data_IF_063587452183
#
_entry.id   IF_063587452183
#
_cell.length_a   1.000
_cell.length_b   1.000
_cell.length_c   1.000
_cell.angle_alpha   90.00
_cell.angle_beta   90.00
_cell.angle_gamma   90.00
#
_symmetry.space_group_name_H-M   'P 1'
#
loop_
_entity.id
_entity.type
_entity.pdbx_description
1 polymer ?
#
# COMPACT_ATOMS: atom_id res chain seq x y z
N UNK A 1 18.49 -11.59 -12.97
CA UNK A 1 19.62 -10.03 -12.66
C UNK A 1 20.84 -10.59 -11.88
N UNK A 2 22.13 -10.28 -11.95
CA UNK A 2 23.23 -10.39 -10.99
C UNK A 2 22.47 -9.24 -9.68
N UNK A 3 22.72 -9.61 -8.63
CA UNK A 3 22.43 -9.59 -7.31
C UNK A 3 23.81 -8.11 -6.85
N UNK A 4 24.92 -7.98 -7.74
CA UNK A 4 25.83 -6.89 -7.48
C UNK A 4 25.95 -5.96 -8.83
N UNK A 5 26.18 -5.15 -8.98
CA UNK A 5 26.56 -4.45 -10.29
C UNK A 5 27.93 -5.10 -10.86
N UNK A 6 27.51 -5.41 -12.17
CA UNK A 6 29.06 -5.95 -12.91
C UNK A 6 29.86 -4.74 -13.38
N UNK A 7 31.36 -4.83 -13.21
CA UNK A 7 32.03 -3.98 -14.03
C UNK A 7 32.45 -4.12 -15.29
N UNK A 8 32.06 -3.59 -16.09
CA UNK A 8 32.38 -3.95 -17.74
C UNK A 8 33.65 -3.41 -18.22
N UNK A 9 34.43 -2.30 -17.37
CA UNK A 9 36.13 -2.18 -17.45
C UNK A 9 36.92 -3.14 -17.77
N UNK A 10 37.01 -4.44 -17.84
CA UNK A 10 37.73 -5.16 -17.87
C UNK A 10 36.56 -6.50 -18.85
N UNK A 11 36.17 -5.70 -19.91
CA UNK A 11 35.75 -6.41 -20.79
C UNK A 11 36.70 -7.75 -21.77
N UNK A 12 36.34 -8.92 -21.67
CA UNK A 12 36.88 -9.86 -22.79
C UNK A 12 36.14 -10.49 -23.89
N UNK A 13 36.09 -10.23 -25.18
CA UNK A 13 35.83 -10.96 -25.89
C UNK A 13 36.73 -12.60 -26.39
N UNK A 14 35.83 -13.68 -26.08
CA UNK A 14 36.57 -14.72 -26.39
C UNK A 14 35.50 -15.77 -27.55
N UNK A 15 36.12 -17.11 -28.14
CA UNK A 15 35.76 -17.88 -28.93
C UNK A 15 35.74 -18.83 -28.06
N UNK A 16 35.38 -19.95 -28.76
CA UNK A 16 35.19 -21.06 -28.30
C UNK A 16 35.53 -21.85 -29.64
N UNK A 17 36.51 -23.30 -30.33
CA UNK A 17 35.95 -23.83 -31.00
C UNK A 17 36.92 -24.75 -30.82
N UNK A 18 36.82 -25.91 -31.62
CA UNK A 18 37.28 -27.53 -31.51
C UNK A 18 38.61 -27.49 -32.39
N UNK A 19 39.32 -28.22 -31.50
CA UNK A 19 40.88 -28.44 -31.22
C UNK A 19 41.05 -29.36 -33.16
N UNK A 20 40.09 -29.56 -33.09
CA UNK A 20 39.77 -30.73 -34.73
C UNK A 20 39.93 -29.43 -36.13
N UNK A 21 41.20 -29.40 -37.03
CA UNK A 21 40.76 -28.11 -38.04
C UNK A 21 39.84 -28.75 -38.78
N UNK A 22 39.00 -29.47 -38.97
CA UNK A 22 37.89 -30.07 -39.88
C UNK A 22 36.53 -29.42 -39.59
N UNK A 23 36.69 -29.24 -38.15
CA UNK A 23 35.34 -28.84 -37.48
C UNK A 23 35.69 -27.32 -37.15
N UNK A 24 35.02 -26.50 -38.37
CA UNK A 24 35.02 -24.63 -38.65
C UNK A 24 33.70 -24.10 -37.82
N UNK A 25 33.31 -24.95 -36.51
CA UNK A 25 32.31 -24.30 -35.76
C UNK A 25 33.15 -23.37 -34.55
N UNK A 26 32.62 -22.35 -34.61
CA UNK A 26 33.16 -20.87 -33.76
C UNK A 26 31.74 -20.40 -32.58
N UNK A 27 31.99 -20.46 -31.94
CA UNK A 27 30.88 -19.70 -30.69
C UNK A 27 32.02 -18.19 -30.15
N UNK A 28 31.00 -17.51 -30.27
CA UNK A 28 31.84 -15.98 -29.65
C UNK A 28 30.82 -15.23 -28.31
N UNK A 29 31.62 -15.13 -27.35
CA UNK A 29 31.06 -14.36 -26.18
C UNK A 29 31.75 -13.06 -25.48
N UNK A 30 31.35 -12.78 -24.60
CA UNK A 30 31.44 -11.89 -23.99
C UNK A 30 31.68 -12.02 -21.99
N UNK A 31 32.71 -11.84 -21.41
CA UNK A 31 32.91 -11.85 -20.14
C UNK A 31 33.84 -11.03 -19.34
N UNK A 32 33.11 -10.75 -17.78
CA UNK A 32 34.42 -9.93 -16.72
C UNK A 32 35.32 -10.34 -16.59
N UNK A 33 35.16 -11.83 -16.21
CA UNK A 33 36.04 -12.66 -15.93
C UNK A 33 36.09 -13.82 -16.89
N UNK A 34 37.29 -13.90 -17.32
CA UNK A 34 37.37 -15.02 -18.09
C UNK A 34 37.48 -16.58 -17.44
N UNK A 35 38.16 -16.63 -16.45
CA UNK A 35 38.34 -17.77 -15.67
C UNK A 35 37.07 -18.38 -14.97
N UNK A 36 36.32 -17.67 -14.34
CA UNK A 36 35.01 -18.16 -14.20
C UNK A 36 33.94 -18.36 -15.35
N UNK A 37 33.93 -17.55 -15.88
CA UNK A 37 33.16 -17.95 -17.65
C UNK A 37 33.56 -19.34 -18.22
N UNK A 38 34.94 -19.82 -18.50
CA UNK A 38 35.31 -20.87 -18.49
C UNK A 38 35.02 -21.86 -17.58
N UNK A 39 34.94 -21.97 -16.14
CA UNK A 39 34.50 -22.75 -15.59
C UNK A 39 32.98 -23.18 -15.65
N UNK A 40 31.84 -21.88 -15.55
CA UNK A 40 31.05 -22.17 -15.82
C UNK A 40 30.73 -22.95 -17.37
N UNK A 41 30.91 -22.50 -18.23
CA UNK A 41 31.06 -23.50 -19.59
C UNK A 41 31.72 -24.76 -19.34
N UNK A 42 32.51 -24.99 -19.09
CA UNK A 42 32.99 -27.06 -18.43
C UNK A 42 31.67 -27.44 -17.53
N UNK A 43 31.32 -26.75 -16.54
CA UNK A 43 30.48 -27.52 -15.59
C UNK A 43 28.92 -27.22 -16.46
N UNK A 44 28.61 -26.49 -17.52
CA UNK A 44 27.24 -26.59 -18.13
C UNK A 44 27.06 -27.42 -18.77
N UNK A 45 28.17 -27.67 -19.76
CA UNK A 45 28.73 -28.86 -20.81
C UNK A 45 28.31 -29.90 -20.42
N UNK A 46 29.27 -30.32 -19.03
CA UNK A 46 29.53 -31.96 -18.51
C UNK A 46 27.90 -32.17 -17.35
N UNK A 47 27.26 -31.19 -16.53
CA UNK A 47 26.77 -31.54 -15.91
C UNK A 47 24.87 -31.74 -16.73
N UNK A 48 24.44 -32.51 -16.20
CA UNK A 48 22.94 -33.09 -17.55
C UNK A 48 21.74 -32.09 -16.76
N UNK A 49 21.98 -31.52 -15.38
CA UNK A 49 21.15 -30.80 -14.49
C UNK A 49 21.15 -29.23 -14.87
N UNK A 50 22.20 -28.91 -15.41
CA UNK A 50 22.20 -27.43 -15.62
C UNK A 50 21.23 -27.45 -16.22
N UNK A 51 20.71 -25.67 -16.02
CA UNK A 51 19.49 -25.25 -17.32
C UNK A 51 19.66 -25.08 -18.82
N UNK A 52 21.21 -24.95 -19.24
CA UNK A 52 21.72 -24.38 -20.19
C UNK A 52 22.46 -25.86 -21.06
N UNK A 53 22.52 -26.93 -20.31
CA UNK A 53 22.96 -28.47 -20.54
C UNK A 53 22.36 -28.89 -22.20
N UNK A 54 21.02 -28.95 -22.48
CA UNK A 54 20.94 -28.99 -23.56
C UNK A 54 20.74 -27.63 -25.17
N UNK A 55 21.92 -26.44 -24.58
CA UNK A 55 21.89 -25.99 -25.54
C UNK A 55 22.96 -26.15 -26.65
N UNK A 56 22.93 -25.69 -28.04
CA UNK A 56 23.27 -25.83 -29.47
C UNK A 56 24.73 -26.00 -28.70
N UNK A 57 25.39 -24.99 -28.29
CA UNK A 57 26.86 -25.19 -28.35
C UNK A 57 26.82 -26.21 -27.31
N UNK A 58 26.53 -26.69 -25.87
CA UNK A 58 27.41 -27.72 -25.59
C UNK A 58 26.69 -29.27 -26.17
N UNK A 59 25.95 -29.07 -26.63
CA UNK A 59 25.25 -30.40 -27.61
C UNK A 59 26.51 -30.60 -28.43
N UNK A 60 26.81 -29.68 -29.46
CA UNK A 60 27.83 -29.57 -30.46
C UNK A 60 29.63 -30.23 -29.70
N UNK A 61 29.43 -29.33 -28.30
CA UNK A 61 31.24 -29.99 -27.76
C UNK A 61 30.78 -31.24 -27.62
N UNK A 62 29.87 -31.48 -27.01
CA UNK A 62 29.93 -33.60 -26.67
C UNK A 62 30.03 -34.12 -27.67
N UNK A 63 28.89 -33.65 -28.68
CA UNK A 63 29.33 -34.11 -30.17
C UNK A 63 30.81 -34.64 -30.85
N UNK A 64 31.65 -33.60 -30.46
CA UNK A 64 32.14 -33.62 -31.32
C UNK A 64 33.91 -33.64 -30.18
N UNK A 65 33.97 -34.56 -29.77
CA UNK A 65 35.45 -35.30 -28.55
C UNK A 65 35.05 -34.16 -27.36
N UNK A 66 33.71 -33.68 -27.09
CA UNK A 66 33.79 -33.15 -24.84
C UNK A 66 34.42 -31.94 -25.11
N UNK A 67 34.44 -31.42 -23.67
CA UNK A 67 34.96 -29.96 -23.51
C UNK A 67 36.54 -30.34 -23.68
N UNK A 68 37.41 -31.41 -23.74
CA UNK A 68 39.01 -31.54 -23.86
C UNK A 68 39.43 -31.20 -24.90
N UNK A 69 38.50 -31.92 -26.07
CA UNK A 69 38.70 -31.65 -27.49
C UNK A 69 38.45 -30.03 -28.23
N UNK A 70 37.49 -28.85 -26.74
CA UNK A 70 37.79 -27.33 -27.56
C UNK A 70 38.12 -26.54 -26.54
N UNK A 71 38.73 -25.23 -27.32
CA UNK A 71 39.63 -24.31 -26.66
C UNK A 71 38.69 -23.10 -26.16
N UNK A 72 38.86 -22.33 -25.82
CA UNK A 72 38.37 -21.40 -24.80
C UNK A 72 39.50 -20.21 -25.05
N UNK A 73 39.79 -19.38 -26.03
CA UNK A 73 40.98 -18.22 -26.12
C UNK A 73 40.36 -16.89 -26.24
N UNK A 74 40.75 -16.34 -25.70
CA UNK A 74 40.81 -14.92 -25.43
C UNK A 74 41.25 -13.80 -27.21
N UNK A 75 40.20 -13.41 -27.84
CA UNK A 75 40.42 -12.82 -29.09
C UNK A 75 40.99 -11.21 -28.75
N UNK A 76 40.02 -10.58 -28.03
CA UNK A 76 40.62 -9.25 -27.42
C UNK A 76 40.06 -8.40 -25.79
N UNK A 77 40.49 -7.73 -25.85
CA UNK A 77 40.10 -7.15 -24.62
C UNK A 77 39.37 -5.28 -25.24
N UNK A 78 38.61 -5.41 -23.88
CA UNK A 78 37.65 -4.06 -24.51
C UNK A 78 37.64 -3.36 -22.85
N UNK A 79 37.82 -1.96 -22.72
CA UNK A 79 37.12 -1.14 -21.80
C UNK A 79 36.05 -0.42 -22.25
N UNK A 80 34.81 -1.69 -21.64
CA UNK A 80 33.36 -1.32 -21.72
C UNK A 80 32.65 -0.41 -21.09
N UNK A 81 32.34 0.71 -21.32
CA UNK A 81 31.47 1.46 -19.67
C UNK A 81 29.97 0.56 -19.29
N UNK A 82 29.25 -0.09 -19.83
CA UNK A 82 28.37 -1.02 -19.64
C UNK A 82 28.10 -2.49 -20.87
N UNK A 83 27.13 -3.09 -20.23
CA UNK A 83 26.60 -4.32 -20.79
C UNK A 83 26.19 -4.38 -22.69
N UNK A 84 26.08 -2.67 -22.67
CA UNK A 84 25.55 -2.41 -24.09
C UNK A 84 26.74 -2.58 -25.09
N UNK A 85 27.63 -2.02 -24.83
CA UNK A 85 28.63 -1.57 -25.14
C UNK A 85 29.50 -3.34 -25.51
N UNK A 86 29.97 -4.11 -24.65
CA UNK A 86 30.56 -5.40 -24.03
C UNK A 86 29.41 -6.21 -25.24
N UNK A 87 27.99 -5.94 -25.42
CA UNK A 87 27.55 -6.61 -26.44
C UNK A 87 27.82 -6.08 -28.18
N UNK A 88 28.04 -4.81 -28.06
CA UNK A 88 28.08 -4.48 -29.29
C UNK A 88 29.24 -4.86 -29.93
N UNK A 89 30.24 -5.05 -29.32
CA UNK A 89 31.62 -5.88 -29.33
C UNK A 89 31.72 -7.49 -29.31
N UNK A 90 30.99 -7.52 -28.82
CA UNK A 90 30.39 -9.33 -28.91
C UNK A 90 29.85 -9.61 -30.33
N UNK A 91 29.11 -8.76 -31.03
CA UNK A 91 28.18 -8.54 -32.43
C UNK A 91 29.50 -8.53 -33.19
N UNK A 92 30.43 -6.94 -33.41
CA UNK A 92 31.45 -6.95 -34.23
C UNK A 92 32.17 -8.41 -34.24
N UNK A 93 32.51 -9.17 -33.55
CA UNK A 93 33.66 -10.06 -33.39
C UNK A 93 32.60 -11.73 -33.95
N UNK A 94 31.19 -11.52 -33.60
CA UNK A 94 30.56 -12.74 -33.97
C UNK A 94 30.31 -12.61 -35.65
N UNK A 95 30.08 -11.48 -36.12
CA UNK A 95 30.02 -11.30 -37.53
C UNK A 95 31.55 -11.30 -38.00
N UNK A 96 32.41 -11.06 -37.32
CA UNK A 96 33.82 -10.94 -38.24
C UNK A 96 34.63 -12.26 -38.26
N UNK A 97 34.33 -13.54 -37.23
CA UNK A 97 34.61 -14.42 -37.40
C UNK A 97 33.49 -15.59 -38.17
N UNK A 98 32.48 -15.33 -38.36
CA UNK A 98 31.67 -16.24 -38.82
C UNK A 98 30.93 -16.86 -37.93
N UNK A 99 30.87 -16.41 -36.28
CA UNK A 99 30.38 -17.32 -36.08
C UNK A 99 29.08 -17.98 -35.92
N UNK A 100 28.86 -19.41 -35.80
CA UNK A 100 27.96 -20.32 -36.28
C UNK A 100 27.20 -20.95 -34.70
N UNK A 101 27.55 -21.06 -33.85
CA UNK A 101 27.48 -22.15 -32.51
C UNK A 101 26.41 -20.95 -31.59
N UNK A 102 26.37 -20.11 -31.60
CA UNK A 102 25.61 -18.66 -30.74
C UNK A 102 23.97 -19.09 -31.19
N UNK A 103 23.10 -19.79 -30.66
CA UNK A 103 22.01 -19.66 -30.96
C UNK A 103 20.95 -18.57 -31.20
N UNK A 104 21.24 -17.05 -30.22
CA UNK A 104 20.94 -16.20 -31.12
C UNK A 104 22.12 -15.03 -31.13
N UNK A 105 22.01 -14.53 -32.08
CA UNK A 105 22.75 -13.30 -32.44
C UNK A 105 23.28 -12.11 -31.13
N UNK A 106 24.18 -11.81 -30.61
CA UNK A 106 24.30 -10.70 -29.50
C UNK A 106 23.43 -9.43 -29.54
N UNK A 107 23.64 -8.79 -30.71
CA UNK A 107 22.46 -7.63 -30.94
C UNK A 107 21.55 -8.03 -32.11
N UNK A 108 19.90 -8.88 -32.24
CA UNK A 108 19.36 -9.25 -33.16
C UNK A 108 18.55 -8.14 -33.59
N UNK A 109 18.58 -7.94 -34.61
CA UNK A 109 17.93 -6.74 -35.12
C UNK A 109 16.66 -6.68 -35.07
N UNK A 110 15.65 -5.96 -34.74
CA UNK A 110 14.58 -5.53 -33.54
C UNK A 110 13.86 -6.39 -35.08
N UNK A 111 12.89 -6.96 -35.15
CA UNK A 111 12.12 -7.69 -35.70
C UNK A 111 11.19 -6.77 -36.37
N UNK A 112 11.00 -6.46 -37.95
CA UNK A 112 10.32 -5.68 -38.58
C UNK A 112 8.75 -5.45 -38.45
N UNK A 113 8.54 -4.79 -37.24
CA UNK A 113 6.71 -4.47 -37.31
C UNK A 113 6.27 -4.61 -38.74
N UNK A 114 5.93 -5.77 -39.07
CA UNK A 114 4.69 -6.50 -39.72
C UNK A 114 3.92 -5.68 -39.38
N UNK A 115 3.40 -4.76 -40.32
CA UNK A 115 2.08 -4.53 -40.03
C UNK A 115 1.09 -5.41 -40.05
N UNK A 116 0.34 -5.92 -39.31
CA UNK A 116 -0.28 -6.68 -38.79
C UNK A 116 -2.10 -6.35 -39.96
N UNK A 117 -1.96 -6.94 -41.03
CA UNK A 117 -3.28 -6.85 -41.75
C UNK A 117 -4.10 -8.03 -40.54
N UNK A 118 -4.22 -7.87 -39.49
CA UNK A 118 -5.50 -8.02 -38.80
C UNK A 118 -5.89 -6.72 -38.00
N UNK A 119 -7.12 -6.48 -38.14
CA UNK A 119 -7.78 -5.38 -38.17
C UNK A 119 -7.65 -5.27 -36.24
N UNK A 120 -7.46 -3.84 -36.14
CA UNK A 120 -7.56 -3.26 -34.71
C UNK A 120 -8.54 -4.06 -34.39
N UNK A 121 -8.28 -5.55 -33.75
CA UNK A 121 -9.92 -5.86 -32.86
C UNK A 121 -9.67 -4.82 -31.10
N UNK A 122 -10.62 -4.20 -31.08
CA UNK A 122 -10.73 -3.39 -30.28
C UNK A 122 -10.24 -4.64 -29.45
N UNK A 123 -9.19 -4.13 -28.39
CA UNK A 123 -9.18 -5.02 -26.79
C UNK A 123 -10.42 -4.90 -26.03
N UNK A 124 -10.81 -5.56 -26.21
CA UNK A 124 -11.96 -6.08 -25.05
C UNK A 124 -11.51 -5.83 -23.67
N UNK A 125 -11.19 -4.78 -22.73
CA UNK A 125 -10.94 -4.70 -21.60
C UNK A 125 -12.47 -4.95 -21.02
N UNK A 126 -12.13 -5.57 -19.60
CA UNK A 126 -13.10 -6.44 -18.74
C UNK A 126 -12.88 -5.87 -17.53
N UNK A 127 -13.89 -4.74 -16.97
CA UNK A 127 -14.26 -3.94 -15.98
C UNK A 127 -14.43 -4.61 -14.45
N UNK A 128 -13.95 -4.87 -13.98
CA UNK A 128 -14.17 -4.78 -12.79
C UNK A 128 -14.73 -3.75 -11.64
N UNK A 129 -16.02 -4.18 -11.15
CA UNK A 129 -16.62 -3.06 -10.32
C UNK A 129 -16.31 -2.71 -9.02
N UNK A 130 -16.06 -3.74 -8.48
CA UNK A 130 -15.51 -4.04 -7.04
C UNK A 130 -13.97 -3.84 -6.88
N UNK A 131 -13.57 -3.72 -7.72
CA UNK A 131 -12.14 -3.09 -7.51
C UNK A 131 -11.55 -1.86 -8.75
N UNK A 132 -12.88 -1.46 -9.07
CA UNK A 132 -12.38 -0.29 -10.29
C UNK A 132 -10.86 -0.44 -11.11
N UNK A 133 -11.20 -1.68 -11.64
CA UNK A 133 -9.75 -1.67 -12.84
C UNK A 133 -10.33 -2.85 -13.77
N UNK A 134 -9.27 -1.64 -14.95
CA UNK A 134 -9.62 -2.64 -16.59
C UNK A 134 -8.87 -3.80 -16.36
N UNK A 135 -9.27 -4.59 -17.15
CA UNK A 135 -7.88 -5.76 -17.51
C UNK A 135 -8.12 -6.70 -18.68
N UNK A 136 -7.34 -7.14 -18.94
CA UNK A 136 -7.10 -7.35 -20.46
C UNK A 136 -7.63 -8.43 -21.13
N UNK A 137 -8.17 -9.43 -20.30
CA UNK A 137 -8.71 -10.71 -20.75
C UNK A 137 -9.41 -11.59 -19.88
N UNK A 138 -9.88 -12.33 -19.97
CA UNK A 138 -10.86 -13.26 -18.70
C UNK A 138 -9.78 -14.04 -18.31
N UNK A 139 -8.50 -14.69 -18.38
CA UNK A 139 -7.91 -14.91 -17.89
C UNK A 139 -7.07 -14.03 -16.51
N UNK A 140 -6.92 -12.93 -16.60
CA UNK A 140 -6.53 -11.89 -15.65
C UNK A 140 -7.69 -11.51 -14.76
N UNK A 141 -8.84 -11.68 -15.36
CA UNK A 141 -10.35 -11.50 -14.77
C UNK A 141 -10.18 -12.66 -13.22
N UNK A 142 -10.17 -13.70 -14.05
CA UNK A 142 -10.08 -14.68 -12.93
C UNK A 142 -9.39 -15.18 -11.91
N UNK A 143 -8.03 -14.56 -12.27
CA UNK A 143 -6.79 -14.36 -11.11
C UNK A 143 -7.22 -13.51 -10.71
N UNK A 144 -7.55 -12.21 -11.23
CA UNK A 144 -8.24 -11.27 -10.15
C UNK A 144 -9.26 -11.32 -9.53
N UNK A 145 -9.84 -12.16 -9.59
CA UNK A 145 -10.97 -12.63 -8.58
C UNK A 145 -10.76 -13.04 -7.73
N UNK A 146 -9.57 -14.27 -7.86
CA UNK A 146 -9.16 -15.21 -6.66
C UNK A 146 -8.53 -14.30 -6.07
N UNK A 147 -8.28 -13.04 -5.85
CA UNK A 147 -6.95 -12.46 -5.00
C UNK A 147 -7.94 -12.23 -3.76
N UNK A 148 -7.45 -12.24 -3.24
CA UNK A 148 -7.61 -12.14 -1.41
C UNK A 148 -8.27 -10.29 -1.14
N UNK A 149 -7.60 -9.43 -2.14
CA UNK A 149 -8.16 -8.07 -1.77
C UNK A 149 -9.60 -8.06 -2.09
N UNK A 150 -9.94 -8.66 -3.84
CA UNK A 150 -10.96 -8.90 -4.36
C UNK A 150 -11.84 -9.63 -3.35
N UNK A 151 -11.65 -10.69 -2.98
CA UNK A 151 -12.51 -11.53 -2.18
C UNK A 151 -12.94 -10.35 -0.85
N UNK A 152 -12.26 -10.02 -0.16
CA UNK A 152 -12.48 -8.76 1.10
C UNK A 152 -13.40 -7.85 0.39
N UNK A 153 -13.32 -7.66 -0.18
CA UNK A 153 -14.51 -6.45 -1.13
C UNK A 153 -15.54 -6.82 -1.43
N UNK A 154 -15.77 -7.90 -2.14
CA UNK A 154 -16.79 -8.76 -2.60
C UNK A 154 -17.87 -9.00 -1.71
N UNK A 155 -16.99 -9.39 -0.26
CA UNK A 155 -17.38 -9.86 0.80
C UNK A 155 -18.17 -8.95 1.66
N UNK A 156 -17.57 -7.42 1.56
CA UNK A 156 -18.11 -5.90 1.70
C UNK A 156 -18.98 -5.88 1.27
N UNK A 157 -19.27 -5.64 0.05
CA UNK A 157 -20.25 -4.90 -0.65
C UNK A 157 -21.27 -6.34 -0.99
N UNK A 158 -21.69 -7.34 -0.80
CA UNK A 158 -22.72 -7.76 -0.56
C UNK A 158 -23.07 -8.06 0.85
N UNK A 159 -22.61 -7.68 1.46
CA UNK A 159 -22.93 -7.67 3.05
C UNK A 159 -23.54 -5.96 3.09
N UNK A 160 -23.23 -4.79 2.56
CA UNK A 160 -24.41 -3.49 1.91
C UNK A 160 -25.11 -3.50 1.63
N UNK A 161 -25.68 -5.09 0.53
CA UNK A 161 -26.48 -4.64 -0.13
C UNK A 161 -27.51 -6.19 0.07
N UNK A 162 -27.46 -7.04 1.23
CA UNK A 162 -28.54 -7.08 2.41
C UNK A 162 -29.03 -6.18 2.92
N UNK A 163 -29.90 -5.41 2.53
CA UNK A 163 -30.54 -4.37 3.61
C UNK A 163 -31.24 -4.80 4.43
N UNK A 164 -30.96 -4.23 5.42
CA UNK A 164 -31.09 -4.68 7.44
C UNK A 164 -32.60 -4.75 7.30
N UNK A 165 -33.30 -5.69 7.39
CA UNK A 165 -34.79 -6.30 7.67
C UNK A 165 -34.85 -6.23 8.83
N UNK A 166 -35.54 -5.29 9.50
CA UNK A 166 -36.03 -4.67 10.71
C UNK A 166 -37.17 -5.96 10.93
N UNK A 167 -36.82 -6.72 12.00
CA UNK A 167 -37.88 -7.66 11.99
C UNK A 167 -39.03 -7.23 13.51
N UNK A 168 -38.04 -6.74 14.08
CA UNK A 168 -38.47 -6.24 15.73
C UNK A 168 -38.75 -4.29 15.66
N UNK A 169 -40.10 -4.26 15.79
CA UNK A 169 -40.57 -2.74 16.03
C UNK A 169 -41.05 -2.43 17.25
N UNK A 170 -41.38 -1.34 17.61
CA UNK A 170 -41.47 -1.41 18.85
C UNK A 170 -42.53 -0.06 18.75
N UNK A 171 -44.31 -0.25 18.93
CA UNK A 171 -44.80 0.69 18.74
C UNK A 171 -45.14 1.96 19.49
N UNK A 172 -44.46 1.81 20.56
CA UNK A 172 -44.46 2.98 21.67
C UNK A 172 -43.30 3.40 21.70
N UNK A 173 -42.18 3.55 20.96
CA UNK A 173 -41.04 4.20 21.40
C UNK A 173 -40.89 4.43 19.67
N UNK A 174 -41.07 4.30 18.15
CA UNK A 174 -40.74 4.00 17.40
C UNK A 174 -39.74 3.26 17.41
N UNK A 175 -38.91 2.40 17.63
CA UNK A 175 -37.60 1.85 17.77
C UNK A 175 -37.44 0.44 16.86
N UNK A 176 -36.51 0.47 15.99
CA UNK A 176 -36.46 -0.76 14.79
C UNK A 176 -35.42 -1.67 14.80
N UNK A 177 -35.35 -2.77 15.29
CA UNK A 177 -33.94 -3.66 14.81
C UNK A 177 -33.89 -4.77 14.15
N UNK A 178 -32.94 -5.20 13.86
CA UNK A 178 -33.21 -6.53 13.51
C UNK A 178 -33.02 -7.52 14.02
N UNK A 179 -32.27 -7.48 15.78
CA UNK A 179 -32.55 -8.97 16.44
C UNK A 179 -33.05 -8.92 17.91
N UNK A 180 -33.72 -10.05 18.06
CA UNK A 180 -34.50 -10.30 19.21
C UNK A 180 -34.14 -9.86 20.59
N UNK A 181 -33.00 -10.18 20.46
CA UNK A 181 -31.47 -9.65 21.91
C UNK A 181 -31.80 -8.43 22.13
N UNK A 182 -31.87 -7.40 21.16
CA UNK A 182 -31.77 -6.25 21.46
C UNK A 182 -33.11 -5.45 21.69
N UNK A 183 -34.04 -6.36 20.79
CA UNK A 183 -35.33 -5.74 20.92
C UNK A 183 -35.77 -6.19 22.97
N UNK A 184 -35.74 -7.42 22.99
CA UNK A 184 -35.55 -7.27 23.93
C UNK A 184 -35.17 -6.68 25.45
N UNK A 185 -33.72 -6.07 25.12
CA UNK A 185 -33.07 -5.85 26.26
C UNK A 185 -33.62 -3.85 25.86
N UNK A 186 -34.30 -3.47 24.37
CA UNK A 186 -35.02 -1.87 24.81
C UNK A 186 -36.16 -2.25 25.47
N UNK A 187 -36.87 -3.13 25.61
CA UNK A 187 -37.78 -3.11 26.41
C UNK A 187 -37.71 -3.23 27.79
N UNK A 188 -36.62 -3.67 28.18
CA UNK A 188 -35.71 -3.52 29.88
C UNK A 188 -35.40 -2.32 30.13
N UNK A 189 -35.22 -1.40 29.06
CA UNK A 189 -34.49 -0.02 29.45
C UNK A 189 -35.55 0.54 30.07
N UNK A 190 -35.42 1.46 30.83
CA UNK A 190 -35.46 2.33 31.84
C UNK A 190 -36.62 3.67 31.00
N UNK A 191 -36.22 4.06 30.01
CA UNK A 191 -36.80 5.04 29.16
C UNK A 191 -38.00 4.49 28.47
N UNK A 192 -37.91 3.24 27.92
CA UNK A 192 -39.13 2.52 27.48
C UNK A 192 -40.18 2.15 28.83
N UNK A 193 -39.85 1.99 29.31
CA UNK A 193 -40.71 1.62 30.69
C UNK A 193 -41.51 2.15 31.17
N UNK A 194 -40.46 3.63 31.49
CA UNK A 194 -41.55 5.28 32.17
C UNK A 194 -42.28 5.56 30.70
N UNK A 195 -42.15 5.21 29.74
CA UNK A 195 -43.37 5.52 28.12
C UNK A 195 -44.14 4.82 28.56
N UNK A 196 -43.94 3.83 28.84
CA UNK A 196 -45.48 2.67 29.36
C UNK A 196 -46.18 3.44 30.17
N UNK A 197 -45.58 3.29 31.33
CA UNK A 197 -45.99 3.84 32.58
C UNK A 197 -46.82 4.92 32.20
N UNK A 198 -46.22 6.23 32.13
CA UNK A 198 -46.91 7.26 31.27
C UNK A 198 -48.68 7.15 30.62
N UNK A 199 -48.67 5.98 29.54
CA UNK A 199 -49.68 6.15 29.25
C UNK A 199 -51.11 5.21 30.00
N UNK A 200 -50.52 4.46 31.13
CA UNK A 200 -51.28 3.84 32.28
C UNK A 200 -51.55 5.16 33.20
N UNK A 201 -50.85 5.95 33.24
CA UNK A 201 -50.98 7.19 34.56
C UNK A 201 -52.12 7.92 34.18
N UNK A 202 -52.18 8.20 32.78
CA UNK A 202 -53.12 8.96 32.34
C UNK A 202 -54.64 8.45 31.59
N UNK A 203 -55.14 7.61 32.26
CA UNK A 203 -56.51 6.52 32.45
C UNK A 203 -56.90 6.88 34.02
N UNK A 204 -56.48 7.32 34.92
CA UNK A 204 -57.03 7.85 35.91
C UNK A 204 -56.95 8.88 36.37
N UNK A 205 -57.85 10.04 36.68
CA UNK A 205 -58.31 10.86 37.15
C UNK A 205 -56.95 11.99 37.54
N UNK A 206 -57.45 12.97 36.38
CA UNK A 206 -56.20 14.09 36.34
C UNK A 206 -57.83 15.48 36.68
N UNK A 207 -57.98 14.97 38.39
CA UNK A 207 -58.67 16.54 38.78
C UNK A 207 -57.38 17.04 39.63
N UNK A 208 -57.31 18.43 38.91
CA UNK A 208 -56.15 19.50 40.09
C UNK A 208 -56.61 20.75 40.83
N UNK A 209 -56.75 20.25 41.94
CA UNK A 209 -57.15 20.53 43.13
C UNK A 209 -56.16 21.99 43.60
N UNK A 210 -56.85 22.92 43.38
CA UNK A 210 -56.08 24.16 44.36
C UNK A 210 -56.46 23.80 45.90
N UNK A 211 -55.58 24.72 46.10
CA UNK A 211 -55.89 24.27 47.99
C UNK A 211 -56.90 24.99 48.61
N UNK A 212 -57.05 26.18 47.65
CA UNK A 212 -58.12 27.21 48.25
C UNK A 212 -60.08 26.03 47.67
N UNK A 213 -59.74 25.52 47.45
CA UNK A 213 -60.70 24.04 47.15
C UNK A 213 -61.47 24.06 45.12
N UNK A 214 -60.70 25.12 44.62
CA UNK A 214 -61.15 24.66 42.94
C UNK A 214 -60.29 23.94 42.13
N UNK A 215 -60.98 23.41 41.65
CA UNK A 215 -60.78 21.90 40.53
C UNK A 215 -60.79 22.59 39.32
N UNK A 216 -59.80 21.77 38.68
CA UNK A 216 -59.21 22.20 37.26
C UNK A 216 -59.15 20.94 36.26
N UNK A 217 -59.47 20.67 35.32
CA UNK A 217 -59.33 19.64 34.31
C UNK A 217 -57.67 19.52 33.79
N UNK A 218 -56.75 20.58 34.23
CA UNK A 218 -55.32 20.57 33.20
C UNK A 218 -54.81 21.21 34.12
N UNK A 219 -53.81 20.64 34.33
CA UNK A 219 -52.89 21.78 34.70
C UNK A 219 -52.24 23.04 34.99
N UNK A 220 -52.27 23.32 33.23
CA UNK A 220 -52.32 24.14 32.68
C UNK A 220 -53.37 25.41 33.61
N UNK A 221 -54.70 25.20 33.71
CA UNK A 221 -55.80 25.72 34.72
C UNK A 221 -55.30 25.94 35.90
N UNK A 222 -55.36 24.91 36.52
CA UNK A 222 -54.48 25.10 37.88
C UNK A 222 -53.28 26.45 38.25
N UNK A 223 -52.09 26.38 36.81
CA UNK A 223 -50.93 27.42 37.31
C UNK A 223 -51.72 28.76 36.86
N UNK A 224 -52.94 28.78 35.76
CA UNK A 224 -53.32 30.10 35.52
C UNK A 224 -54.10 30.50 36.57
N UNK A 225 -54.77 29.67 37.39
CA UNK A 225 -55.33 30.08 38.39
C UNK A 225 -54.35 30.35 39.75
N UNK A 226 -52.92 29.87 39.70
CA UNK A 226 -52.42 30.07 41.07
C UNK A 226 -51.58 31.19 40.80
N UNK A 227 -51.91 32.00 40.02
CA UNK A 227 -50.90 32.64 39.47
C UNK A 227 -51.73 34.47 40.17
N UNK A 228 -53.26 34.05 40.18
CA UNK A 228 -54.78 35.30 40.19
C UNK A 228 -55.10 34.61 41.86
N UNK A 229 -54.56 33.54 42.49
CA UNK A 229 -55.47 32.69 43.41
C UNK A 229 -54.63 33.60 44.57
N UNK A 230 -55.51 34.65 45.63
CA UNK A 230 -55.21 35.56 46.61
C UNK A 230 -54.91 34.60 47.77
N UNK A 231 -55.19 33.23 47.54
CA UNK A 231 -54.77 31.84 48.89
C UNK A 231 -53.54 32.08 49.00
N UNK A 232 -52.80 32.27 48.97
CA UNK A 232 -51.23 32.56 49.54
C UNK A 232 -50.15 33.24 50.11
N UNK A 233 -50.34 34.35 49.97
CA UNK A 233 -49.18 35.20 50.11
C UNK A 233 -49.43 35.43 51.68
N UNK A 234 -48.76 34.33 52.47
CA UNK A 234 -48.40 34.34 54.22
C UNK A 234 -47.98 33.24 54.15
N UNK A 235 -46.24 32.82 54.63
CA UNK A 235 -45.90 31.80 55.15
C UNK A 235 -44.82 31.17 54.62
N UNK A 236 -42.96 31.22 54.62
CA UNK A 236 -41.87 30.51 54.94
C UNK A 236 -41.45 29.95 54.38
N UNK A 237 -40.71 29.60 53.55
CA UNK A 237 -38.70 29.40 53.91
C UNK A 237 -38.81 28.34 53.67
N UNK A 238 -38.14 27.41 52.85
CA UNK A 238 -36.98 26.70 52.90
C UNK A 238 -36.10 26.01 51.32
N UNK A 239 -35.47 26.04 51.96
CA UNK A 239 -34.41 25.05 50.98
C UNK A 239 -33.74 25.06 49.21
N UNK A 240 -32.86 26.19 48.90
CA UNK A 240 -32.01 26.12 48.40
C UNK A 240 -31.07 24.71 48.65
N UNK A 241 -31.07 23.77 47.94
CA UNK A 241 -29.81 22.87 47.61
C UNK A 241 -30.25 21.53 47.07
N UNK A 242 -29.79 21.52 45.28
CA UNK A 242 -29.22 20.49 45.11
C UNK A 242 -29.35 20.67 43.61
N UNK A 243 -27.77 20.95 42.75
CA UNK A 243 -27.40 20.54 41.44
C UNK A 243 -26.38 21.41 41.00
N UNK A 244 -25.49 21.75 41.49
CA UNK A 244 -24.96 23.05 40.38
C UNK A 244 -23.49 22.14 40.65
N UNK A 245 -23.00 21.25 41.13
CA UNK A 245 -21.75 20.05 40.96
C UNK A 245 -21.78 19.75 39.92
N UNK A 246 -21.95 18.86 38.24
CA UNK A 246 -21.91 18.00 37.52
C UNK A 246 -21.92 18.90 36.11
N UNK A 247 -20.74 20.38 36.48
CA UNK A 247 -20.53 20.99 35.01
C UNK A 247 -18.93 20.70 34.47
N UNK A 248 -18.15 20.32 35.97
CA UNK A 248 -16.92 20.87 35.92
C UNK A 248 -16.21 19.39 36.13
N UNK A 249 -15.59 18.67 35.33
CA UNK A 249 -14.45 17.52 35.05
C UNK A 249 -14.98 16.78 34.38
N UNK A 250 -14.61 16.69 33.29
CA UNK A 250 -13.96 15.40 32.05
C UNK A 250 -13.82 16.08 30.36
N UNK A 251 -13.54 17.15 30.47
CA UNK A 251 -12.69 17.82 29.43
C UNK A 251 -11.57 17.95 29.57
N UNK A 252 -10.71 16.75 29.44
CA UNK A 252 -9.38 16.94 29.75
C UNK A 252 -8.58 16.43 28.44
N UNK A 253 -8.89 17.22 27.35
CA UNK A 253 -8.33 16.95 25.67
C UNK A 253 -6.97 16.78 26.26
N UNK A 254 -6.27 15.59 26.12
CA UNK A 254 -4.65 15.34 26.03
C UNK A 254 -4.58 15.62 24.59
N UNK A 255 -3.85 16.49 23.94
CA UNK A 255 -3.39 16.69 22.90
C UNK A 255 -2.36 16.12 22.74
N UNK A 256 -2.01 14.56 22.21
CA UNK A 256 -0.87 14.40 22.32
C UNK A 256 -0.35 14.14 21.21
N UNK A 257 -0.67 14.62 19.61
CA UNK A 257 0.75 14.90 18.61
C UNK A 257 0.18 16.13 17.76
N UNK A 258 1.86 16.55 17.47
CA UNK A 258 1.84 17.92 17.31
C UNK A 258 3.04 17.81 16.30
N UNK A 259 2.70 18.33 15.00
CA UNK A 259 3.66 18.44 13.62
C UNK A 259 4.77 19.35 13.91
N UNK A 260 5.48 18.78 13.64
CA UNK A 260 7.02 19.27 13.31
C UNK A 260 7.43 20.57 12.87
N UNK A 261 6.44 20.38 11.40
CA UNK A 261 6.54 21.27 10.62
C UNK A 261 6.28 22.46 10.67
N UNK A 262 4.56 22.57 10.84
CA UNK A 262 3.53 24.17 11.30
C UNK A 262 3.44 23.65 12.68
N UNK A 263 3.63 23.13 13.71
CA UNK A 263 3.56 23.37 14.99
C UNK A 263 1.70 23.05 15.45
N UNK A 264 0.82 22.35 14.49
CA UNK A 264 -0.28 22.38 14.34
C UNK A 264 -0.18 20.96 15.40
N UNK A 265 -1.19 21.06 16.28
CA UNK A 265 -1.62 20.39 17.39
C UNK A 265 -3.09 19.04 17.05
N UNK A 266 -3.00 17.69 17.11
CA UNK A 266 -3.56 16.97 17.09
C UNK A 266 -4.13 15.81 17.93
N UNK A 267 -5.40 15.26 18.17
CA UNK A 267 -5.88 14.39 18.73
C UNK A 267 -5.92 13.31 18.43
N UNK A 268 -5.12 12.64 17.38
CA UNK A 268 -5.28 11.20 16.49
C UNK A 268 -3.98 11.29 15.66
N UNK A 269 -3.19 10.27 15.79
CA UNK A 269 -2.19 9.93 15.12
C UNK A 269 -2.39 9.82 13.73
N UNK A 270 -3.38 9.62 13.17
CA UNK A 270 -3.56 9.35 11.66
C UNK A 270 -3.86 10.84 10.80
N UNK A 271 -4.95 11.96 12.18
CA UNK A 271 -4.69 13.63 11.60
C UNK A 271 -3.66 13.60 11.10
N UNK A 272 -2.60 13.45 11.97
CA UNK A 272 -1.22 14.02 12.13
C UNK A 272 -0.31 13.54 10.61
N UNK A 273 -0.82 11.97 10.74
CA UNK A 273 -0.61 11.51 9.25
C UNK A 273 -0.73 12.05 7.82
N UNK A 274 -2.03 12.18 8.39
CA UNK A 274 -2.34 12.85 6.64
C UNK A 274 -2.61 14.37 6.08
N UNK A 275 -2.04 15.11 7.17
CA UNK A 275 -1.48 16.29 7.83
C UNK A 275 0.10 16.81 7.19
N UNK A 276 0.67 15.64 7.63
CA UNK A 276 2.26 15.40 7.44
C UNK A 276 2.77 15.41 5.48
N UNK A 277 1.38 14.43 5.11
CA UNK A 277 1.65 14.32 3.45
C UNK A 277 1.69 15.53 2.87
N UNK A 278 0.74 16.56 3.11
CA UNK A 278 0.21 17.77 2.67
C UNK A 278 1.55 19.18 3.41
N UNK A 279 2.39 18.87 4.40
CA UNK A 279 2.93 20.15 4.72
C UNK A 279 3.91 20.55 4.06
N UNK A 280 3.99 20.98 2.93
CA UNK A 280 5.05 21.88 2.10
C UNK A 280 5.49 23.35 2.45
N UNK A 281 6.49 23.68 3.03
CA UNK A 281 7.63 24.94 3.19
C UNK A 281 7.04 26.07 3.22
N UNK A 282 7.78 27.00 3.63
CA UNK A 282 8.57 27.93 3.18
C UNK A 282 9.80 27.85 4.31
N UNK A 283 10.99 27.03 3.77
CA UNK A 283 12.12 27.91 3.56
C UNK A 283 13.00 28.36 4.46
N UNK A 284 14.53 28.27 4.82
CA UNK A 284 15.70 27.85 4.19
C UNK A 284 16.76 27.33 5.06
N UNK A 285 17.93 26.77 4.72
CA UNK A 285 18.59 26.42 5.72
C UNK A 285 19.95 27.84 5.79
N UNK A 286 19.79 28.37 7.45
CA UNK A 286 20.67 29.24 7.76
C UNK A 286 21.97 28.11 8.21
N UNK A 287 23.32 28.41 7.93
CA UNK A 287 24.55 28.17 8.00
C UNK A 287 24.76 29.74 8.57
N UNK A 288 24.79 29.84 9.80
CA UNK A 288 25.94 30.94 10.67
C UNK A 288 26.37 30.18 11.82
N UNK A 289 27.65 30.56 11.64
CA UNK A 289 28.93 30.10 12.53
C UNK A 289 28.08 30.72 14.03
N UNK A 290 28.46 29.91 15.16
CA UNK A 290 29.46 30.34 16.04
C UNK A 290 30.84 29.87 16.67
N UNK A 291 32.14 30.40 16.56
CA UNK A 291 33.21 30.64 16.44
C UNK A 291 33.32 30.47 18.53
N UNK A 292 34.30 29.50 19.04
CA UNK A 292 35.31 30.15 19.61
C UNK A 292 36.37 28.93 20.18
N UNK A 293 37.86 29.32 20.45
CA UNK A 293 38.42 29.13 20.83
C UNK A 293 39.12 27.65 21.40
N UNK A 294 40.03 26.59 21.06
CA UNK A 294 41.15 27.25 21.78
C UNK A 294 42.75 26.68 20.90
N UNK A 295 43.72 27.90 20.79
CA UNK A 295 44.91 27.63 20.51
C UNK A 295 45.94 26.96 21.38
N UNK A 296 46.96 27.06 21.43
CA UNK A 296 48.35 27.50 20.99
C UNK A 296 49.12 26.40 19.86
N UNK A 297 49.87 26.22 19.09
CA UNK A 297 51.20 27.53 19.11
C UNK A 297 51.84 26.81 17.60
N UNK A 298 52.23 27.95 17.09
CA UNK A 298 53.25 28.33 15.84
C UNK A 298 54.45 27.04 15.65
N UNK A 299 54.99 27.02 15.13
CA UNK A 299 56.10 26.49 14.29
C UNK A 299 55.96 26.39 12.80
N UNK A 300 56.53 27.50 12.33
CA UNK A 300 56.99 28.19 10.94
C UNK A 300 58.33 27.10 10.37
N UNK A 301 58.22 26.54 9.42
CA UNK A 301 59.45 26.52 8.56
C UNK A 301 58.96 26.54 7.10
N UNK A 302 59.35 27.34 6.22
CA UNK A 302 59.42 27.55 5.05
C UNK A 302 59.83 26.65 3.87
N UNK A 303 58.70 27.15 2.65
CA UNK A 303 59.16 26.82 1.25
C UNK A 303 59.93 27.33 1.10
N UNK A 304 61.34 26.70 -0.08
CA UNK A 304 61.40 25.94 -1.42
C UNK A 304 62.83 25.86 -1.39
N UNK A 305 63.36 25.18 -2.91
CA UNK A 305 63.21 24.56 -3.94
C UNK A 305 62.72 23.31 -3.52
#
# INVERSE_FOLDING_TARGET
MPKVEIDYSTTFIYKITCCDQNIKDIYVGHTTNFVQRKHSHKTSCINNKSTNYKCKLYETIRCNGGWCNWKMEIINFFNCANHYEARIKEQEYFTLLNANLNSIQPLPKPKPNKPSLLDKKDKDFIYCQTCNVYLNNNKLLEIHNNTKKHIKLCDINNLIAKQKSYNFECKTCNYKCCKNSDYIKHLRTKKHIQREQIKTKNSLNNNYLCECGKKYEYHSGLWKHKKTCDWGENNTIDNVEKCVSTILLKNTIVEKYVCKQCNKKYNAINSLWYHNKKCKSIIEPTIQSLSEKTKPSDITVQLTP
#
